data_IF_589120363404
#
_entry.id   IF_589120363404
#
_cell.length_a   1.000
_cell.length_b   1.000
_cell.length_c   1.000
_cell.angle_alpha   90.00
_cell.angle_beta   90.00
_cell.angle_gamma   90.00
#
_symmetry.space_group_name_H-M   'P 1'
#
loop_
_entity.id
_entity.type
_entity.pdbx_description
1 polymer ?
2 non-polymer ?
#
# COMPACT_ATOMS: atom_id res chain seq x y z
N UNK A 6 28.32 -16.27 4.57
CA UNK A 6 27.97 -17.57 4.01
C UNK A 6 27.23 -17.43 2.67
N UNK A 7 27.26 -18.50 1.88
CA UNK A 7 26.73 -18.54 0.52
C UNK A 7 25.24 -18.21 0.46
N UNK A 8 24.48 -18.80 1.39
CA UNK A 8 23.04 -18.61 1.48
C UNK A 8 22.65 -17.14 1.56
N UNK A 9 23.26 -16.45 2.53
CA UNK A 9 23.02 -15.02 2.73
C UNK A 9 23.29 -14.22 1.48
N UNK A 10 24.24 -14.67 0.67
CA UNK A 10 24.55 -14.01 -0.59
C UNK A 10 23.41 -14.23 -1.57
N UNK A 11 22.99 -15.48 -1.72
CA UNK A 11 21.89 -15.78 -2.63
C UNK A 11 20.65 -14.94 -2.29
N UNK A 12 20.30 -14.88 -1.01
CA UNK A 12 19.11 -14.14 -0.59
C UNK A 12 19.33 -12.63 -0.58
N UNK A 13 20.59 -12.22 -0.54
CA UNK A 13 20.93 -10.82 -0.66
C UNK A 13 20.66 -10.36 -2.08
N UNK A 14 21.23 -11.08 -3.05
CA UNK A 14 20.99 -10.79 -4.46
C UNK A 14 19.50 -10.80 -4.75
N UNK A 15 18.83 -11.88 -4.34
CA UNK A 15 17.39 -11.99 -4.58
C UNK A 15 16.62 -10.81 -4.00
N UNK A 16 16.86 -10.54 -2.72
CA UNK A 16 16.22 -9.43 -2.03
C UNK A 16 16.42 -8.11 -2.75
N UNK A 17 17.64 -7.88 -3.23
CA UNK A 17 17.99 -6.67 -3.95
C UNK A 17 17.21 -6.53 -5.25
N UNK A 18 17.10 -7.62 -5.99
CA UNK A 18 16.36 -7.60 -7.24
C UNK A 18 14.87 -7.26 -7.01
N UNK A 19 14.22 -8.08 -6.18
CA UNK A 19 12.80 -7.88 -5.89
C UNK A 19 12.51 -6.46 -5.35
N UNK A 20 13.27 -6.06 -4.35
CA UNK A 20 13.07 -4.75 -3.73
C UNK A 20 13.34 -3.61 -4.69
N UNK A 21 14.32 -3.78 -5.57
CA UNK A 21 14.57 -2.84 -6.66
C UNK A 21 13.28 -2.63 -7.44
N UNK A 22 12.68 -3.74 -7.89
CA UNK A 22 11.39 -3.65 -8.58
C UNK A 22 10.36 -2.85 -7.76
N UNK A 23 10.20 -3.22 -6.50
CA UNK A 23 9.22 -2.54 -5.65
C UNK A 23 9.52 -1.05 -5.46
N UNK A 24 10.79 -0.67 -5.55
CA UNK A 24 11.15 0.74 -5.49
C UNK A 24 10.77 1.42 -6.78
N UNK A 25 10.75 0.65 -7.86
CA UNK A 25 10.34 1.24 -9.13
C UNK A 25 8.82 1.17 -9.32
N UNK A 26 8.11 0.63 -8.33
CA UNK A 26 6.64 0.58 -8.40
C UNK A 26 5.88 1.93 -8.49
N UNK A 27 6.39 3.02 -7.88
CA UNK A 27 5.63 4.28 -7.98
C UNK A 27 5.89 5.11 -9.26
N UNK A 28 6.72 4.57 -10.14
CA UNK A 28 7.13 5.32 -11.32
C UNK A 28 5.95 5.73 -12.21
N UNK A 29 5.02 4.80 -12.57
CA UNK A 29 3.91 5.28 -13.39
C UNK A 29 3.12 6.41 -12.74
N UNK A 30 2.91 6.31 -11.44
CA UNK A 30 2.31 7.38 -10.66
C UNK A 30 3.02 8.70 -10.93
N UNK A 31 4.35 8.67 -10.92
CA UNK A 31 5.06 9.93 -11.14
C UNK A 31 5.12 10.38 -12.61
N UNK A 32 5.00 9.43 -13.54
CA UNK A 32 4.83 9.78 -14.94
C UNK A 32 3.56 10.61 -15.06
N UNK A 33 2.50 10.11 -14.44
CA UNK A 33 1.25 10.86 -14.33
C UNK A 33 1.46 12.25 -13.73
N UNK A 34 2.05 12.30 -12.54
CA UNK A 34 2.19 13.57 -11.82
C UNK A 34 2.98 14.59 -12.65
N UNK A 35 3.96 14.12 -13.39
CA UNK A 35 4.72 14.98 -14.28
C UNK A 35 3.87 15.43 -15.47
N UNK A 36 2.98 14.57 -15.94
CA UNK A 36 2.04 14.97 -16.98
C UNK A 36 1.15 16.11 -16.53
N UNK A 37 0.37 15.88 -15.47
CA UNK A 37 -0.65 16.84 -15.06
C UNK A 37 -0.06 18.11 -14.42
N UNK A 38 1.20 18.05 -14.01
CA UNK A 38 1.87 19.12 -13.28
C UNK A 38 1.19 19.38 -11.94
N UNK A 39 0.66 18.30 -11.36
CA UNK A 39 0.03 18.37 -10.05
C UNK A 39 0.13 17.02 -9.37
N UNK A 40 0.29 17.03 -8.05
CA UNK A 40 0.38 15.79 -7.28
C UNK A 40 -0.99 15.19 -7.05
N UNK A 41 -2.01 15.81 -7.64
CA UNK A 41 -3.40 15.34 -7.53
C UNK A 41 -3.80 15.05 -6.10
N UNK A 42 -4.30 13.84 -5.85
CA UNK A 42 -4.71 13.44 -4.52
C UNK A 42 -3.70 12.54 -3.85
N UNK A 43 -2.47 12.54 -4.36
CA UNK A 43 -1.41 11.68 -3.82
C UNK A 43 -0.76 12.30 -2.58
N UNK A 44 -0.36 11.43 -1.65
CA UNK A 44 0.31 11.87 -0.44
C UNK A 44 1.82 11.65 -0.58
N UNK A 45 2.60 12.29 0.28
CA UNK A 45 4.04 12.16 0.24
C UNK A 45 4.55 11.29 1.39
N UNK A 46 3.63 10.88 2.25
CA UNK A 46 3.97 10.08 3.42
C UNK A 46 4.62 8.73 3.09
N UNK A 47 4.10 7.99 2.08
CA UNK A 47 4.80 6.73 1.77
C UNK A 47 6.27 6.92 1.43
N UNK A 48 6.58 8.06 0.83
CA UNK A 48 7.92 8.34 0.31
C UNK A 48 8.86 8.83 1.41
N UNK A 49 8.41 9.84 2.16
CA UNK A 49 9.14 10.29 3.33
C UNK A 49 9.42 9.11 4.26
N UNK A 50 8.39 8.29 4.47
CA UNK A 50 8.53 7.06 5.24
C UNK A 50 9.60 6.13 4.65
N UNK A 51 9.42 5.73 3.40
CA UNK A 51 10.35 4.77 2.77
C UNK A 51 11.80 5.24 2.86
N UNK A 52 12.00 6.54 2.66
CA UNK A 52 13.34 7.12 2.80
C UNK A 52 13.86 7.00 4.24
N UNK A 53 13.04 7.42 5.21
CA UNK A 53 13.47 7.36 6.61
C UNK A 53 13.83 5.93 7.02
N UNK A 54 13.02 4.97 6.59
CA UNK A 54 13.22 3.56 6.83
C UNK A 54 14.55 3.07 6.23
N UNK A 55 14.73 3.35 4.94
CA UNK A 55 15.97 3.02 4.24
C UNK A 55 17.20 3.55 4.99
N UNK A 56 17.11 4.81 5.43
CA UNK A 56 18.23 5.42 6.15
C UNK A 56 18.52 4.69 7.47
N UNK A 57 17.47 4.47 8.25
CA UNK A 57 17.61 3.69 9.48
C UNK A 57 18.30 2.35 9.22
N UNK A 58 17.96 1.68 8.12
CA UNK A 58 18.54 0.37 7.87
C UNK A 58 20.00 0.42 7.40
N UNK A 59 20.33 1.40 6.57
CA UNK A 59 21.73 1.63 6.21
C UNK A 59 22.55 1.83 7.48
N UNK A 60 22.05 2.70 8.34
CA UNK A 60 22.68 2.97 9.62
C UNK A 60 22.85 1.68 10.44
N UNK A 61 21.82 0.83 10.42
CA UNK A 61 21.89 -0.43 11.15
C UNK A 61 23.00 -1.32 10.62
N UNK A 62 23.11 -1.39 9.30
CA UNK A 62 24.07 -2.28 8.67
C UNK A 62 25.50 -1.83 8.91
N UNK A 63 25.75 -0.53 8.87
CA UNK A 63 27.11 -0.04 9.10
C UNK A 63 27.70 -0.51 10.43
N UNK A 64 26.81 -0.86 11.36
CA UNK A 64 27.19 -1.43 12.64
C UNK A 64 27.54 -2.91 12.54
N UNK A 65 26.87 -3.61 11.63
CA UNK A 65 27.12 -5.04 11.43
C UNK A 65 28.31 -5.30 10.51
N UNK A 66 28.75 -4.25 9.81
CA UNK A 66 29.88 -4.32 8.88
C UNK A 66 29.76 -5.39 7.80
N UNK A 67 30.73 -6.32 7.80
CA UNK A 67 30.97 -7.27 6.73
C UNK A 67 29.82 -7.96 6.03
N UNK A 68 29.06 -8.75 6.77
CA UNK A 68 28.00 -9.57 6.17
C UNK A 68 26.89 -8.77 5.49
N UNK A 69 26.47 -7.68 6.13
CA UNK A 69 25.26 -6.99 5.74
C UNK A 69 25.39 -6.00 4.58
N UNK A 70 26.51 -6.06 3.87
CA UNK A 70 26.73 -5.21 2.69
C UNK A 70 25.52 -5.17 1.76
N UNK A 71 24.93 -6.35 1.54
CA UNK A 71 23.80 -6.49 0.63
C UNK A 71 22.53 -5.80 1.10
N UNK A 72 22.39 -5.54 2.40
CA UNK A 72 21.22 -4.80 2.86
C UNK A 72 21.54 -3.31 2.93
N UNK A 73 22.75 -2.94 2.51
CA UNK A 73 23.08 -1.53 2.30
C UNK A 73 22.79 -1.14 0.86
N UNK A 74 23.37 -1.89 -0.07
CA UNK A 74 23.24 -1.65 -1.51
C UNK A 74 21.81 -1.36 -1.94
N UNK A 75 20.87 -2.15 -1.46
CA UNK A 75 19.49 -1.94 -1.83
C UNK A 75 18.98 -0.66 -1.15
N UNK A 76 19.18 -0.54 0.16
CA UNK A 76 18.74 0.62 0.91
C UNK A 76 19.36 1.91 0.40
N UNK A 77 20.65 1.84 0.10
CA UNK A 77 21.34 2.93 -0.59
C UNK A 77 20.54 3.36 -1.82
N UNK A 78 20.27 2.40 -2.70
CA UNK A 78 19.49 2.71 -3.90
C UNK A 78 18.10 3.18 -3.53
N UNK A 79 17.58 2.72 -2.39
CA UNK A 79 16.33 3.24 -1.88
C UNK A 79 16.44 4.74 -1.68
N UNK A 80 17.44 5.15 -0.90
CA UNK A 80 17.66 6.55 -0.55
C UNK A 80 17.60 7.46 -1.77
N UNK A 81 18.35 7.12 -2.81
CA UNK A 81 18.29 7.85 -4.05
C UNK A 81 16.88 7.87 -4.65
N UNK A 82 16.33 6.69 -4.93
CA UNK A 82 15.06 6.62 -5.66
C UNK A 82 13.97 7.37 -4.89
N UNK A 83 13.84 7.12 -3.59
CA UNK A 83 12.86 7.85 -2.79
C UNK A 83 13.13 9.34 -2.81
N UNK A 84 14.41 9.72 -2.67
CA UNK A 84 14.80 11.13 -2.75
C UNK A 84 14.31 11.74 -4.04
N UNK A 85 14.29 10.94 -5.11
CA UNK A 85 13.78 11.43 -6.37
C UNK A 85 12.27 11.66 -6.27
N UNK A 86 11.54 10.65 -5.79
CA UNK A 86 10.09 10.75 -5.62
C UNK A 86 9.68 11.96 -4.78
N UNK A 87 10.48 12.24 -3.76
CA UNK A 87 10.24 13.38 -2.89
C UNK A 87 10.47 14.71 -3.60
N UNK A 88 11.51 14.78 -4.42
CA UNK A 88 11.80 16.03 -5.11
C UNK A 88 10.68 16.37 -6.09
N UNK A 89 10.43 15.44 -7.01
CA UNK A 89 9.34 15.59 -7.98
C UNK A 89 8.02 15.98 -7.32
N UNK A 90 7.63 15.23 -6.29
CA UNK A 90 6.40 15.52 -5.56
C UNK A 90 6.40 16.97 -5.08
N UNK A 91 7.52 17.42 -4.53
CA UNK A 91 7.59 18.77 -3.97
C UNK A 91 7.65 19.80 -5.10
N UNK A 92 8.09 19.38 -6.28
CA UNK A 92 8.11 20.26 -7.43
C UNK A 92 6.70 20.56 -7.92
N UNK A 93 5.90 19.51 -8.09
CA UNK A 93 4.57 19.65 -8.66
C UNK A 93 3.46 19.73 -7.61
N UNK A 94 3.83 20.00 -6.36
CA UNK A 94 2.85 20.04 -5.27
C UNK A 94 2.19 21.40 -5.09
N UNK A 95 0.94 21.35 -4.63
CA UNK A 95 0.27 22.46 -3.99
C UNK A 95 1.21 23.18 -3.03
N UNK A 96 1.09 24.49 -2.90
CA UNK A 96 1.89 25.25 -1.94
C UNK A 96 1.68 24.72 -0.53
N UNK A 97 0.41 24.59 -0.14
CA UNK A 97 0.02 24.02 1.14
C UNK A 97 0.67 22.65 1.35
N UNK A 98 0.48 21.77 0.38
CA UNK A 98 1.02 20.42 0.44
C UNK A 98 2.54 20.42 0.35
N UNK A 99 3.10 21.26 -0.52
CA UNK A 99 4.55 21.48 -0.60
C UNK A 99 5.11 21.69 0.80
N UNK A 100 4.50 22.63 1.52
CA UNK A 100 4.99 22.96 2.85
C UNK A 100 4.75 21.84 3.85
N UNK A 101 3.59 21.18 3.79
CA UNK A 101 3.35 20.03 4.67
C UNK A 101 4.49 19.01 4.52
N UNK A 102 4.73 18.61 3.27
CA UNK A 102 5.78 17.66 2.92
C UNK A 102 7.14 18.11 3.43
N UNK A 103 7.49 19.37 3.19
CA UNK A 103 8.78 19.88 3.62
C UNK A 103 8.94 19.83 5.14
N UNK A 104 7.87 20.17 5.86
CA UNK A 104 7.88 20.11 7.32
C UNK A 104 8.15 18.70 7.81
N UNK A 105 7.37 17.74 7.32
CA UNK A 105 7.58 16.35 7.76
C UNK A 105 8.98 15.88 7.38
N UNK A 106 9.47 16.33 6.24
CA UNK A 106 10.81 16.00 5.77
C UNK A 106 11.89 16.54 6.73
N UNK A 107 11.63 17.71 7.31
CA UNK A 107 12.57 18.31 8.23
C UNK A 107 12.53 17.68 9.61
N UNK A 108 11.33 17.32 10.08
CA UNK A 108 11.18 16.68 11.38
C UNK A 108 11.75 15.26 11.38
N UNK A 109 11.14 14.40 10.57
CA UNK A 109 11.48 12.99 10.55
C UNK A 109 12.89 12.72 10.00
N UNK A 110 13.12 13.17 8.77
CA UNK A 110 14.32 12.78 8.02
C UNK A 110 15.59 13.51 8.44
N UNK A 111 15.50 14.80 8.74
CA UNK A 111 16.68 15.54 9.15
C UNK A 111 16.84 15.50 10.66
N UNK A 112 15.93 16.16 11.37
CA UNK A 112 16.01 16.23 12.83
C UNK A 112 15.90 14.86 13.49
N UNK A 113 14.80 14.16 13.27
CA UNK A 113 14.57 12.85 13.87
C UNK A 113 15.76 11.91 13.72
N UNK A 114 16.18 11.74 12.46
CA UNK A 114 17.30 10.89 12.14
C UNK A 114 18.60 11.37 12.79
N UNK A 115 18.83 12.68 12.79
CA UNK A 115 20.04 13.24 13.40
C UNK A 115 20.06 12.97 14.90
N UNK A 116 18.92 13.12 15.55
CA UNK A 116 18.78 12.84 16.96
C UNK A 116 19.09 11.39 17.22
N UNK A 117 18.63 10.54 16.31
CA UNK A 117 18.93 9.12 16.44
C UNK A 117 20.43 8.88 16.35
N UNK A 118 21.09 9.44 15.33
CA UNK A 118 22.55 9.32 15.20
C UNK A 118 23.24 9.83 16.44
N UNK A 119 22.85 11.01 16.91
CA UNK A 119 23.41 11.64 18.09
C UNK A 119 23.29 10.73 19.30
N UNK A 120 22.10 10.18 19.50
CA UNK A 120 21.84 9.34 20.66
C UNK A 120 22.63 8.03 20.56
N UNK A 121 22.84 7.52 19.35
CA UNK A 121 23.54 6.25 19.20
C UNK A 121 25.07 6.36 19.26
N UNK A 122 25.62 7.44 18.71
CA UNK A 122 27.08 7.62 18.65
C UNK A 122 27.69 7.99 20.00
N UNK A 123 26.84 8.40 20.93
CA UNK A 123 27.31 9.00 22.18
C UNK A 123 26.74 8.32 23.43
N UNK A 124 25.83 7.37 23.26
CA UNK A 124 25.23 6.69 24.41
C UNK A 124 25.43 5.18 24.35
N UNK A 125 25.70 4.67 23.15
CA UNK A 125 25.96 3.25 22.95
C UNK A 125 27.16 3.06 22.05
N UNK A 126 27.75 1.87 22.13
CA UNK A 126 28.66 1.36 21.13
C UNK A 126 28.49 -0.14 21.06
N UNK A 127 29.02 -0.76 20.03
CA UNK A 127 29.05 -2.20 19.95
C UNK A 127 27.71 -2.89 19.91
N UNK A 128 27.54 -3.84 20.82
CA UNK A 128 26.34 -4.66 20.87
C UNK A 128 25.13 -3.83 21.29
N UNK A 129 25.31 -2.95 22.28
CA UNK A 129 24.21 -2.12 22.75
C UNK A 129 23.74 -1.19 21.63
N UNK A 130 24.70 -0.76 20.82
CA UNK A 130 24.41 0.01 19.62
C UNK A 130 23.57 -0.82 18.64
N UNK A 131 24.01 -2.04 18.37
CA UNK A 131 23.26 -2.97 17.52
C UNK A 131 21.81 -3.13 17.99
N UNK A 132 21.65 -3.36 19.29
CA UNK A 132 20.34 -3.60 19.90
C UNK A 132 19.45 -2.36 19.81
N UNK A 133 20.03 -1.18 20.09
CA UNK A 133 19.28 0.07 20.00
C UNK A 133 18.80 0.33 18.57
N UNK A 134 19.75 0.40 17.64
CA UNK A 134 19.42 0.62 16.24
C UNK A 134 18.43 -0.41 15.71
N UNK A 135 18.71 -1.68 15.99
CA UNK A 135 17.84 -2.77 15.58
C UNK A 135 16.42 -2.59 16.10
N UNK A 136 16.30 -2.29 17.38
CA UNK A 136 15.02 -2.02 17.98
C UNK A 136 14.27 -0.93 17.24
N UNK A 137 14.98 0.15 16.93
CA UNK A 137 14.35 1.27 16.23
C UNK A 137 13.90 0.91 14.81
N UNK A 138 14.75 0.20 14.07
CA UNK A 138 14.44 -0.24 12.71
C UNK A 138 13.22 -1.16 12.69
N UNK A 139 13.22 -2.13 13.59
CA UNK A 139 12.09 -3.03 13.72
C UNK A 139 10.83 -2.23 14.00
N UNK A 140 10.90 -1.33 14.98
CA UNK A 140 9.77 -0.48 15.33
C UNK A 140 9.19 0.28 14.17
N UNK A 141 10.03 1.04 13.47
CA UNK A 141 9.56 1.87 12.36
C UNK A 141 9.01 1.03 11.21
N UNK A 142 9.79 0.04 10.80
CA UNK A 142 9.37 -0.89 9.75
C UNK A 142 7.99 -1.46 10.06
N UNK A 143 7.81 -1.91 11.29
CA UNK A 143 6.52 -2.44 11.74
C UNK A 143 5.44 -1.36 11.61
N UNK A 144 5.76 -0.14 12.03
CA UNK A 144 4.78 0.94 11.99
C UNK A 144 4.33 1.24 10.56
N UNK A 145 5.21 1.00 9.58
CA UNK A 145 4.85 1.24 8.19
C UNK A 145 3.81 0.26 7.64
N UNK A 146 3.47 -0.77 8.42
CA UNK A 146 2.46 -1.73 8.02
C UNK A 146 1.05 -1.15 8.13
N UNK A 147 0.95 0.06 8.67
CA UNK A 147 -0.33 0.73 8.84
C UNK A 147 -0.99 0.99 7.50
N UNK A 148 -0.19 1.34 6.49
CA UNK A 148 -0.74 1.60 5.15
C UNK A 148 -1.34 0.34 4.53
N UNK A 149 -0.63 -0.80 4.53
CA UNK A 149 -1.32 -1.97 4.00
C UNK A 149 -2.52 -2.42 4.83
N UNK A 150 -2.43 -2.33 6.17
CA UNK A 150 -3.55 -2.69 7.03
C UNK A 150 -4.75 -1.81 6.72
N UNK A 151 -4.48 -0.53 6.54
CA UNK A 151 -5.51 0.42 6.11
C UNK A 151 -6.13 -0.02 4.80
N UNK A 152 -5.30 -0.37 3.83
CA UNK A 152 -5.79 -0.84 2.54
C UNK A 152 -6.69 -2.07 2.68
N UNK A 153 -6.25 -3.04 3.47
CA UNK A 153 -7.04 -4.25 3.75
C UNK A 153 -8.39 -3.87 4.35
N UNK A 154 -8.36 -2.97 5.31
CA UNK A 154 -9.56 -2.49 5.97
C UNK A 154 -10.52 -1.92 4.94
N UNK A 155 -10.00 -1.10 4.03
CA UNK A 155 -10.83 -0.53 2.98
C UNK A 155 -11.42 -1.63 2.10
N UNK A 156 -10.58 -2.57 1.68
CA UNK A 156 -11.00 -3.67 0.83
C UNK A 156 -12.16 -4.48 1.44
N UNK A 157 -12.03 -4.84 2.71
CA UNK A 157 -13.08 -5.58 3.40
C UNK A 157 -14.34 -4.71 3.55
N UNK A 158 -14.15 -3.47 3.95
CA UNK A 158 -15.27 -2.54 4.16
C UNK A 158 -16.05 -2.25 2.88
N UNK A 159 -15.38 -2.37 1.73
CA UNK A 159 -15.94 -1.94 0.46
C UNK A 159 -16.26 -3.11 -0.46
N UNK A 160 -15.77 -4.30 -0.09
CA UNK A 160 -15.97 -5.54 -0.84
C UNK A 160 -15.40 -5.45 -2.26
N UNK A 161 -14.40 -4.57 -2.44
CA UNK A 161 -13.70 -4.43 -3.70
C UNK A 161 -12.20 -4.61 -3.48
N UNK A 162 -11.44 -4.81 -4.54
CA UNK A 162 -10.00 -5.00 -4.43
C UNK A 162 -9.25 -3.99 -5.30
N UNK A 163 -9.99 -2.97 -5.74
CA UNK A 163 -9.48 -1.94 -6.63
C UNK A 163 -8.21 -1.26 -6.10
N UNK A 164 -8.19 -0.97 -4.80
CA UNK A 164 -7.06 -0.29 -4.17
C UNK A 164 -5.91 -1.25 -3.86
N UNK A 165 -6.15 -2.55 -4.05
CA UNK A 165 -5.17 -3.56 -3.68
C UNK A 165 -4.90 -4.54 -4.82
N UNK A 166 -4.11 -4.12 -5.81
CA UNK A 166 -3.76 -5.01 -6.93
C UNK A 166 -2.99 -6.24 -6.45
N UNK A 167 -3.19 -7.37 -7.14
CA UNK A 167 -2.64 -8.65 -6.72
C UNK A 167 -1.11 -8.70 -6.76
N UNK A 168 -0.52 -8.08 -7.78
CA UNK A 168 0.91 -8.22 -8.02
C UNK A 168 1.78 -7.48 -7.01
N UNK A 169 1.27 -6.35 -6.53
CA UNK A 169 1.94 -5.64 -5.44
C UNK A 169 2.01 -6.55 -4.24
N UNK A 170 0.89 -7.19 -3.92
CA UNK A 170 0.84 -8.14 -2.80
C UNK A 170 1.81 -9.30 -2.99
N UNK A 171 1.80 -9.89 -4.18
CA UNK A 171 2.71 -10.99 -4.48
C UNK A 171 4.16 -10.57 -4.27
N UNK A 172 4.55 -9.48 -4.91
CA UNK A 172 5.93 -9.02 -4.84
C UNK A 172 6.34 -8.62 -3.42
N UNK A 173 5.42 -8.03 -2.66
CA UNK A 173 5.68 -7.72 -1.27
C UNK A 173 5.88 -9.00 -0.47
N UNK A 174 5.10 -10.02 -0.78
CA UNK A 174 5.23 -11.31 -0.10
C UNK A 174 6.58 -11.93 -0.38
N UNK A 175 6.95 -12.01 -1.66
CA UNK A 175 8.21 -12.65 -2.05
C UNK A 175 9.40 -11.89 -1.47
N UNK A 176 9.34 -10.56 -1.56
CA UNK A 176 10.31 -9.69 -0.92
C UNK A 176 10.46 -10.04 0.56
N UNK A 177 9.31 -10.20 1.22
CA UNK A 177 9.27 -10.51 2.64
C UNK A 177 9.91 -11.85 2.99
N UNK A 178 9.56 -12.92 2.28
CA UNK A 178 10.13 -14.22 2.62
C UNK A 178 11.61 -14.27 2.23
N UNK A 179 11.98 -13.48 1.22
CA UNK A 179 13.36 -13.45 0.77
C UNK A 179 14.24 -12.80 1.83
N UNK A 180 13.84 -11.62 2.30
CA UNK A 180 14.63 -10.94 3.32
C UNK A 180 14.53 -11.65 4.67
N UNK A 181 13.44 -12.38 4.88
CA UNK A 181 13.30 -13.24 6.05
C UNK A 181 14.39 -14.31 6.07
N UNK A 182 14.44 -15.09 4.99
CA UNK A 182 15.48 -16.11 4.84
C UNK A 182 16.86 -15.48 4.92
N UNK A 183 17.00 -14.26 4.38
CA UNK A 183 18.26 -13.54 4.47
C UNK A 183 18.68 -13.31 5.91
N UNK A 184 17.76 -12.75 6.71
CA UNK A 184 18.01 -12.52 8.12
C UNK A 184 18.38 -13.81 8.82
N UNK A 185 17.69 -14.89 8.44
CA UNK A 185 17.98 -16.20 9.00
C UNK A 185 19.41 -16.66 8.68
N UNK A 186 19.86 -16.36 7.47
CA UNK A 186 21.18 -16.78 7.03
C UNK A 186 22.30 -16.08 7.81
N UNK A 187 22.11 -14.78 8.06
CA UNK A 187 23.06 -14.04 8.87
C UNK A 187 22.63 -14.06 10.33
N UNK A 188 21.66 -14.92 10.63
CA UNK A 188 21.13 -15.14 11.97
C UNK A 188 20.73 -13.85 12.68
N UNK A 189 20.30 -12.86 11.90
CA UNK A 189 19.86 -11.58 12.42
C UNK A 189 18.33 -11.60 12.54
N UNK A 190 17.84 -11.51 13.77
CA UNK A 190 16.40 -11.54 14.02
C UNK A 190 15.82 -10.14 14.11
N UNK A 191 16.63 -9.13 13.76
CA UNK A 191 16.14 -7.77 13.63
C UNK A 191 15.67 -7.54 12.20
N UNK A 192 16.38 -8.16 11.27
CA UNK A 192 15.99 -8.14 9.86
C UNK A 192 14.83 -9.12 9.62
N UNK A 193 14.83 -10.21 10.40
CA UNK A 193 13.94 -11.35 10.12
C UNK A 193 12.50 -11.22 10.60
N UNK A 194 12.29 -10.78 11.84
CA UNK A 194 10.95 -10.73 12.44
C UNK A 194 9.95 -9.83 11.69
N UNK A 195 10.33 -8.57 11.39
CA UNK A 195 9.32 -7.79 10.66
C UNK A 195 9.03 -8.34 9.26
N UNK A 196 9.94 -9.14 8.70
CA UNK A 196 9.66 -9.81 7.44
C UNK A 196 8.71 -10.99 7.63
N UNK A 197 8.68 -11.53 8.84
CA UNK A 197 7.66 -12.52 9.19
C UNK A 197 6.31 -11.84 9.17
N UNK A 198 6.21 -10.72 9.89
CA UNK A 198 4.99 -9.92 9.87
C UNK A 198 4.56 -9.60 8.43
N UNK A 199 5.52 -9.14 7.64
CA UNK A 199 5.26 -8.72 6.27
C UNK A 199 4.80 -9.83 5.34
N UNK A 200 5.42 -11.00 5.45
CA UNK A 200 5.04 -12.14 4.63
C UNK A 200 3.64 -12.59 5.00
N UNK A 201 3.36 -12.57 6.31
CA UNK A 201 2.04 -12.92 6.79
C UNK A 201 0.97 -11.99 6.22
N UNK A 202 1.17 -10.68 6.37
CA UNK A 202 0.21 -9.70 5.88
C UNK A 202 0.03 -9.76 4.36
N UNK A 203 1.13 -10.04 3.65
CA UNK A 203 1.07 -10.19 2.21
C UNK A 203 0.23 -11.37 1.78
N UNK A 204 0.48 -12.52 2.41
CA UNK A 204 -0.35 -13.70 2.18
C UNK A 204 -1.82 -13.37 2.42
N UNK A 205 -2.11 -12.74 3.55
CA UNK A 205 -3.48 -12.36 3.88
C UNK A 205 -4.06 -11.43 2.81
N UNK A 206 -3.21 -10.59 2.23
CA UNK A 206 -3.64 -9.73 1.14
C UNK A 206 -4.03 -10.54 -0.10
N UNK A 207 -3.19 -11.51 -0.46
CA UNK A 207 -3.51 -12.36 -1.61
C UNK A 207 -4.81 -13.12 -1.38
N UNK A 208 -4.98 -13.64 -0.17
CA UNK A 208 -6.19 -14.36 0.21
C UNK A 208 -7.41 -13.45 0.07
N UNK A 209 -7.34 -12.25 0.65
CA UNK A 209 -8.42 -11.26 0.53
C UNK A 209 -8.75 -10.92 -0.93
N UNK A 210 -7.72 -10.87 -1.77
CA UNK A 210 -7.90 -10.60 -3.19
C UNK A 210 -8.68 -11.72 -3.84
N UNK A 211 -8.27 -12.97 -3.58
CA UNK A 211 -8.96 -14.10 -4.18
C UNK A 211 -10.41 -14.17 -3.69
N UNK A 212 -10.64 -13.77 -2.44
CA UNK A 212 -12.00 -13.78 -1.89
C UNK A 212 -12.89 -12.69 -2.48
N UNK A 213 -12.39 -11.46 -2.52
CA UNK A 213 -13.24 -10.30 -2.78
C UNK A 213 -13.20 -9.72 -4.20
N UNK A 214 -12.35 -10.26 -5.07
CA UNK A 214 -12.20 -9.71 -6.41
C UNK A 214 -13.51 -9.66 -7.19
N UNK A 215 -14.23 -10.79 -7.18
CA UNK A 215 -15.50 -10.88 -7.89
C UNK A 215 -16.70 -10.90 -6.93
N UNK A 216 -16.55 -10.24 -5.78
CA UNK A 216 -17.64 -10.18 -4.82
C UNK A 216 -18.87 -9.53 -5.45
N UNK A 217 -18.76 -8.22 -5.69
CA UNK A 217 -19.86 -7.49 -6.29
C UNK A 217 -20.16 -8.00 -7.69
N UNK A 218 -21.43 -7.97 -8.06
CA UNK A 218 -21.84 -8.39 -9.38
C UNK A 218 -21.66 -7.24 -10.37
N UNK A 219 -20.98 -7.52 -11.50
CA UNK A 219 -20.78 -6.47 -12.51
C UNK A 219 -22.09 -5.96 -13.06
N UNK A 220 -22.26 -4.64 -13.09
CA UNK A 220 -23.49 -4.00 -13.55
C UNK A 220 -23.95 -4.55 -14.90
N UNK A 221 -22.99 -4.89 -15.75
CA UNK A 221 -23.25 -5.49 -17.05
C UNK A 221 -24.11 -6.75 -16.93
N UNK A 222 -23.72 -7.66 -16.06
CA UNK A 222 -24.41 -8.94 -15.92
C UNK A 222 -25.68 -8.86 -15.08
N UNK A 223 -26.02 -7.65 -14.63
CA UNK A 223 -27.22 -7.48 -13.84
C UNK A 223 -28.46 -7.48 -14.73
N UNK A 224 -29.54 -8.07 -14.22
CA UNK A 224 -30.72 -8.35 -15.02
C UNK A 224 -31.73 -7.20 -15.06
N UNK A 225 -32.21 -6.91 -16.26
CA UNK A 225 -33.30 -5.95 -16.44
C UNK A 225 -34.63 -6.56 -16.02
N UNK A 226 -35.48 -5.74 -15.42
CA UNK A 226 -36.84 -6.17 -15.10
C UNK A 226 -37.84 -5.21 -15.74
N UNK A 227 -39.07 -5.67 -15.91
CA UNK A 227 -40.11 -4.88 -16.53
C UNK A 227 -41.42 -4.95 -15.74
N UNK A 228 -42.11 -3.82 -15.68
CA UNK A 228 -43.43 -3.75 -15.08
C UNK A 228 -44.45 -4.31 -16.06
N UNK A 229 -45.05 -5.44 -15.71
CA UNK A 229 -46.02 -6.10 -16.58
C UNK A 229 -47.35 -5.35 -16.63
N UNK A 230 -47.43 -4.22 -15.93
CA UNK A 230 -48.61 -3.37 -15.99
C UNK A 230 -48.33 -2.14 -16.85
N UNK A 231 -47.13 -1.60 -16.70
CA UNK A 231 -46.73 -0.38 -17.41
C UNK A 231 -45.99 -0.64 -18.71
N UNK A 232 -45.21 -1.71 -18.72
CA UNK A 232 -44.29 -1.97 -19.81
C UNK A 232 -42.94 -1.36 -19.48
N UNK A 233 -42.90 -0.56 -18.42
CA UNK A 233 -41.68 0.12 -17.97
C UNK A 233 -40.53 -0.85 -17.77
N UNK A 234 -39.33 -0.43 -18.14
CA UNK A 234 -38.14 -1.24 -17.97
C UNK A 234 -37.17 -0.61 -16.99
N UNK A 235 -36.75 -1.36 -15.98
CA UNK A 235 -35.75 -0.89 -15.04
C UNK A 235 -34.35 -1.29 -15.53
N UNK A 236 -33.51 -0.28 -15.77
CA UNK A 236 -32.11 -0.52 -16.05
C UNK A 236 -31.29 -0.35 -14.79
N UNK A 237 -30.72 -1.45 -14.29
CA UNK A 237 -29.85 -1.37 -13.12
C UNK A 237 -28.68 -0.41 -13.33
N UNK A 238 -28.14 -0.35 -14.55
CA UNK A 238 -27.07 0.60 -14.86
C UNK A 238 -27.56 2.04 -14.74
N UNK A 239 -28.81 2.26 -15.12
CA UNK A 239 -29.42 3.58 -15.03
C UNK A 239 -30.01 3.80 -13.65
N UNK A 240 -30.51 2.72 -13.06
CA UNK A 240 -31.15 2.78 -11.76
C UNK A 240 -32.36 3.68 -11.78
N UNK A 241 -32.77 4.15 -10.60
CA UNK A 241 -33.87 5.12 -10.51
C UNK A 241 -33.50 6.24 -9.56
N UNK A 242 -32.57 7.13 -9.99
CA UNK A 242 -32.01 8.19 -9.15
C UNK A 242 -33.04 9.15 -8.57
N UNK A 243 -33.97 9.64 -9.40
CA UNK A 243 -34.96 10.63 -8.96
C UNK A 243 -35.81 10.13 -7.80
N UNK A 244 -35.85 8.81 -7.61
CA UNK A 244 -36.61 8.23 -6.51
C UNK A 244 -35.72 7.42 -5.56
N UNK A 245 -34.54 7.97 -5.26
CA UNK A 245 -33.65 7.39 -4.27
C UNK A 245 -33.17 5.97 -4.57
N UNK A 246 -32.86 5.71 -5.83
CA UNK A 246 -32.24 4.43 -6.21
C UNK A 246 -31.07 4.72 -7.15
N UNK A 247 -29.88 4.81 -6.57
CA UNK A 247 -28.68 5.16 -7.32
C UNK A 247 -28.40 4.20 -8.47
N UNK A 248 -27.89 4.71 -9.59
CA UNK A 248 -27.54 3.89 -10.75
C UNK A 248 -26.54 2.80 -10.38
N UNK A 249 -26.66 1.63 -11.01
CA UNK A 249 -25.79 0.52 -10.67
C UNK A 249 -26.43 -0.38 -9.62
N UNK A 250 -27.60 0.03 -9.14
CA UNK A 250 -28.32 -0.75 -8.13
C UNK A 250 -28.97 -1.98 -8.74
N UNK A 251 -28.77 -3.13 -8.11
CA UNK A 251 -29.43 -4.36 -8.52
C UNK A 251 -30.91 -4.28 -8.18
N UNK A 252 -31.74 -5.01 -8.93
CA UNK A 252 -33.17 -5.00 -8.71
C UNK A 252 -33.54 -5.60 -7.36
N UNK A 253 -32.79 -6.62 -6.95
CA UNK A 253 -33.09 -7.33 -5.71
C UNK A 253 -32.65 -6.53 -4.48
N UNK A 254 -31.79 -5.53 -4.71
CA UNK A 254 -31.31 -4.68 -3.62
C UNK A 254 -32.20 -3.47 -3.42
N UNK A 255 -33.18 -3.31 -4.31
CA UNK A 255 -34.13 -2.22 -4.23
C UNK A 255 -35.15 -2.47 -3.11
N UNK A 256 -35.33 -1.48 -2.22
CA UNK A 256 -36.25 -1.58 -1.08
C UNK A 256 -37.67 -1.95 -1.52
N UNK A 257 -38.30 -2.84 -0.79
CA UNK A 257 -39.58 -3.42 -1.19
C UNK A 257 -40.76 -2.45 -1.16
N UNK A 258 -40.51 -1.21 -0.76
CA UNK A 258 -41.55 -0.19 -0.80
C UNK A 258 -41.33 0.73 -2.00
N UNK A 259 -40.63 0.21 -3.01
CA UNK A 259 -40.39 0.92 -4.25
C UNK A 259 -41.50 0.56 -5.22
N UNK A 260 -41.79 1.45 -6.15
CA UNK A 260 -42.85 1.22 -7.11
C UNK A 260 -42.39 1.55 -8.53
N UNK A 261 -43.24 1.21 -9.50
CA UNK A 261 -42.98 1.56 -10.88
C UNK A 261 -43.03 3.08 -10.99
N UNK A 262 -41.95 3.69 -11.48
CA UNK A 262 -41.89 5.16 -11.53
C UNK A 262 -42.95 5.78 -12.45
N UNK A 263 -43.37 5.04 -13.47
CA UNK A 263 -44.41 5.51 -14.38
C UNK A 263 -45.79 5.11 -13.87
N UNK A 264 -45.98 3.79 -13.69
CA UNK A 264 -47.29 3.25 -13.34
C UNK A 264 -47.66 3.34 -11.86
N UNK A 265 -46.64 3.25 -11.01
CA UNK A 265 -46.86 3.39 -9.60
C UNK A 265 -47.18 2.11 -8.87
N UNK A 266 -47.14 0.98 -9.56
CA UNK A 266 -47.44 -0.31 -8.94
C UNK A 266 -46.24 -0.91 -8.22
N UNK A 267 -46.53 -1.86 -7.33
CA UNK A 267 -45.53 -2.51 -6.51
C UNK A 267 -44.40 -3.23 -7.26
N UNK A 268 -43.38 -3.61 -6.51
CA UNK A 268 -42.21 -4.30 -7.04
C UNK A 268 -42.55 -5.72 -7.43
N UNK A 269 -43.62 -6.25 -6.83
CA UNK A 269 -44.07 -7.61 -7.10
C UNK A 269 -44.65 -7.73 -8.51
N UNK A 270 -44.93 -6.59 -9.13
CA UNK A 270 -45.50 -6.56 -10.46
C UNK A 270 -44.41 -6.59 -11.53
N UNK A 271 -43.15 -6.71 -11.11
CA UNK A 271 -42.04 -6.71 -12.05
C UNK A 271 -41.56 -8.13 -12.37
N UNK A 272 -40.99 -8.29 -13.57
CA UNK A 272 -40.57 -9.60 -14.04
C UNK A 272 -39.34 -9.45 -14.90
N UNK A 273 -38.37 -10.36 -14.76
CA UNK A 273 -37.10 -10.21 -15.46
C UNK A 273 -37.29 -10.20 -16.98
N UNK A 274 -36.48 -9.41 -17.66
CA UNK A 274 -36.44 -9.40 -19.12
C UNK A 274 -35.58 -10.55 -19.62
#
# INVERSE_FOLDING_TARGET
MALTNNLWAFVFGILGNIISFVLFLAPVPTFVRICKKKSTEGFQSLPYVSALFNAMLWIYYAMQKDGTAFLLITINAFGCVIETIYIVLFVSYANKKTRISTLKVLGLLNFLGFAAIVLVCELLTKGSTREKVLGGICVGFSVSMFAAPLSIMRVVVRTRSVEFMPFSLSLFLTINAVTWLFYGLAIKDFYVALPNVLGAFLGAVQMILYIIFKYYKTPVAQMKKYTCTVCGYIYNPEDGDPDNGVNPGTDFKDIPDDWVCPLCGVGKDQFEEVEEENLYFQGHHHHHHHHHH
#
